data_IF_892593404116
#
_entry.id   IF_892593404116
#
_cell.length_a   1.000
_cell.length_b   1.000
_cell.length_c   1.000
_cell.angle_alpha   90.00
_cell.angle_beta   90.00
_cell.angle_gamma   90.00
#
_symmetry.space_group_name_H-M   'P 1'
#
loop_
_entity.id
_entity.type
_entity.pdbx_description
1 polymer ?
#
# COMPACT_ATOMS: atom_id res chain seq x y z
N UNK A 1 14.21 8.55 -4.63
CA UNK A 1 12.32 9.03 -4.63
C UNK A 1 12.91 9.76 -3.39
N UNK A 2 12.20 11.24 -3.68
CA UNK A 2 11.78 11.57 -2.24
C UNK A 2 10.46 11.34 -1.60
N UNK A 3 10.55 10.54 0.02
CA UNK A 3 9.50 9.90 0.45
C UNK A 3 8.97 11.06 1.29
N UNK A 4 9.93 11.71 2.11
CA UNK A 4 9.32 12.79 2.57
C UNK A 4 9.67 14.28 2.44
N UNK A 5 8.98 14.87 2.80
CA UNK A 5 9.37 16.79 2.77
C UNK A 5 9.97 17.68 4.04
N UNK A 6 10.82 18.13 4.46
CA UNK A 6 11.01 18.88 5.60
C UNK A 6 10.41 19.93 5.71
N UNK A 7 10.00 20.54 6.94
CA UNK A 7 9.03 21.81 6.95
C UNK A 7 10.08 22.81 6.81
N UNK A 8 9.45 23.82 6.58
CA UNK A 8 10.53 25.05 6.65
C UNK A 8 9.66 25.90 7.82
N UNK A 9 10.46 26.67 8.58
CA UNK A 9 10.33 27.34 9.68
C UNK A 9 9.43 28.17 9.65
N UNK A 10 8.31 29.16 8.38
CA UNK A 10 7.59 29.66 8.16
C UNK A 10 6.46 28.89 8.12
N UNK A 11 6.41 27.89 8.01
CA UNK A 11 5.03 27.13 7.92
C UNK A 11 4.21 26.78 9.12
N UNK A 12 3.02 26.50 8.85
CA UNK A 12 2.30 26.66 10.10
C UNK A 12 2.02 25.17 11.00
N UNK A 13 2.24 24.36 11.56
CA UNK A 13 2.41 23.27 11.61
C UNK A 13 0.98 22.73 12.79
N UNK A 14 -0.03 22.76 12.36
CA UNK A 14 -1.46 21.96 13.44
C UNK A 14 -1.26 20.78 14.08
N UNK A 15 -1.31 20.00 12.91
CA UNK A 15 -0.79 18.37 13.81
C UNK A 15 0.60 18.12 12.85
N UNK A 16 0.66 16.96 14.19
CA UNK A 16 1.86 15.83 13.48
C UNK A 16 2.12 14.79 14.09
N UNK A 17 2.11 13.32 13.87
CA UNK A 17 2.42 12.35 14.44
C UNK A 17 3.45 12.32 14.86
N UNK A 18 3.92 11.09 15.92
CA UNK A 18 4.96 10.58 15.89
C UNK A 18 6.18 9.88 15.03
N UNK A 19 7.04 9.45 14.93
CA UNK A 19 7.87 8.57 14.46
C UNK A 19 8.05 7.15 15.48
N UNK A 20 8.15 6.32 14.64
CA UNK A 20 8.46 4.90 15.13
C UNK A 20 9.72 4.20 14.37
N UNK A 21 10.37 3.69 14.74
CA UNK A 21 11.83 3.00 13.79
C UNK A 21 11.14 1.49 14.09
N UNK A 22 10.61 0.52 13.66
CA UNK A 22 9.95 -0.65 13.62
C UNK A 22 12.02 -1.79 13.35
N UNK A 23 11.70 -2.39 14.06
CA UNK A 23 12.83 -3.38 13.34
C UNK A 23 11.98 -4.83 13.66
N UNK A 24 12.48 -5.44 12.29
CA UNK A 24 12.12 -6.56 12.15
C UNK A 24 12.93 -7.49 10.85
N UNK A 25 13.40 -8.76 11.05
CA UNK A 25 14.37 -9.29 11.06
C UNK A 25 15.52 -8.63 10.25
N UNK A 26 16.17 -8.08 11.11
CA UNK A 26 17.42 -7.46 10.77
C UNK A 26 17.44 -6.03 9.54
N UNK A 27 16.01 -5.56 9.63
CA UNK A 27 15.49 -4.79 8.95
C UNK A 27 15.04 -3.44 9.55
N UNK A 28 15.37 -2.30 9.70
CA UNK A 28 14.65 -1.20 10.07
C UNK A 28 13.39 -0.29 8.96
N UNK A 29 12.22 -0.10 9.54
CA UNK A 29 11.57 -0.06 8.95
C UNK A 29 11.01 1.47 9.54
N UNK A 30 11.00 2.44 8.77
CA UNK A 30 10.52 3.95 9.45
C UNK A 30 8.59 3.78 9.08
N UNK A 31 8.27 4.06 10.58
CA UNK A 31 6.25 4.24 10.77
C UNK A 31 6.75 5.72 11.51
N UNK A 32 4.95 5.82 10.93
CA UNK A 32 4.40 6.92 11.50
C UNK A 32 3.39 5.73 12.30
N UNK A 33 3.51 6.56 14.02
CA UNK A 33 2.54 6.40 14.51
C UNK A 33 1.00 6.93 14.85
N UNK A 34 0.20 6.43 13.49
CA UNK A 34 -0.42 7.19 13.30
C UNK A 34 -2.00 6.64 13.78
N UNK A 35 -1.83 6.18 15.32
CA UNK A 35 -3.03 5.38 15.91
C UNK A 35 -3.88 6.63 16.23
N UNK A 36 -3.46 7.37 16.90
CA UNK A 36 -4.59 8.74 17.03
C UNK A 36 -5.02 9.33 15.82
N UNK A 37 -4.65 9.49 14.48
CA UNK A 37 -5.32 9.71 12.96
C UNK A 37 -6.09 8.91 12.77
N UNK A 38 -6.07 7.40 12.70
CA UNK A 38 -6.26 5.92 12.71
C UNK A 38 -8.06 6.19 13.36
N UNK A 39 -7.94 6.61 14.70
CA UNK A 39 -9.30 6.44 15.42
C UNK A 39 -10.35 7.98 14.40
N UNK A 40 -9.83 8.97 14.18
CA UNK A 40 -10.55 10.00 13.75
C UNK A 40 -10.83 9.55 12.32
N UNK A 41 -10.01 8.95 11.31
CA UNK A 41 -10.33 8.59 10.16
C UNK A 41 -11.29 7.66 9.60
N UNK A 42 -12.44 8.14 8.89
CA UNK A 42 -13.32 7.14 8.87
C UNK A 42 -12.67 5.89 7.87
N UNK A 43 -13.27 4.83 8.70
CA UNK A 43 -12.64 3.47 7.47
C UNK A 43 -13.11 3.05 6.07
N UNK A 44 -11.91 3.18 5.51
CA UNK A 44 -12.41 3.20 3.93
C UNK A 44 -12.68 1.25 3.99
N UNK A 45 -14.33 1.36 3.72
CA UNK A 45 -14.99 -0.45 3.51
C UNK A 45 -14.51 -0.63 2.24
N UNK A 46 -13.47 -0.84 1.60
CA UNK A 46 -13.58 -1.11 0.24
C UNK A 46 -13.38 -2.72 -0.32
N UNK A 47 -13.92 -3.60 -0.71
CA UNK A 47 -13.86 -5.15 -0.15
C UNK A 47 -12.98 -5.76 -0.99
N UNK A 48 -11.63 -5.99 0.03
CA UNK A 48 -10.80 -6.83 -0.09
C UNK A 48 -11.09 -8.44 -0.18
N UNK A 49 -11.44 -8.57 -1.44
CA UNK A 49 -11.24 -10.08 -1.94
C UNK A 49 -11.04 -11.25 -1.08
N UNK A 50 -11.23 -11.89 0.23
CA UNK A 50 -11.04 -13.02 0.75
C UNK A 50 -10.93 -14.14 -0.58
N UNK A 51 -9.20 -14.93 -0.53
CA UNK A 51 -8.70 -15.92 -0.89
C UNK A 51 -9.25 -16.98 -1.43
N UNK A 52 -11.10 -17.17 -0.42
CA UNK A 52 -11.26 -18.04 -1.05
C UNK A 52 -11.96 -17.88 -2.45
N UNK A 53 -12.72 -16.94 -2.85
CA UNK A 53 -13.00 -17.12 -4.45
C UNK A 53 -12.64 -17.36 -5.77
N UNK A 54 -11.84 -17.28 -5.96
CA UNK A 54 -10.93 -17.64 -6.79
C UNK A 54 -10.00 -19.05 -7.23
N UNK A 55 -9.89 -19.78 -6.04
CA UNK A 55 -9.02 -21.02 -5.44
C UNK A 55 -9.41 -21.98 -6.89
N UNK A 56 -10.70 -21.95 -7.18
CA UNK A 56 -11.01 -22.58 -8.11
C UNK A 56 -10.43 -22.58 -9.69
N UNK A 57 -9.84 -21.54 -10.02
CA UNK A 57 -9.28 -21.53 -11.43
C UNK A 57 -7.64 -21.40 -10.88
N UNK A 58 -7.19 -21.36 -9.16
CA UNK A 58 -6.12 -21.38 -9.30
C UNK A 58 -5.71 -22.73 -8.88
N UNK A 59 -6.72 -24.34 -8.56
CA UNK A 59 -6.62 -25.40 -8.59
C UNK A 59 -6.00 -26.08 -9.84
N UNK A 60 -6.71 -25.53 -11.11
CA UNK A 60 -6.85 -25.97 -12.73
C UNK A 60 -5.20 -25.52 -12.97
N UNK A 61 -4.58 -24.77 -12.41
CA UNK A 61 -3.42 -23.98 -12.94
C UNK A 61 -2.12 -24.47 -12.76
N UNK A 62 -1.59 -24.88 -13.69
CA UNK A 62 -0.29 -25.72 -14.17
C UNK A 62 0.90 -24.64 -13.55
N UNK A 63 0.83 -23.02 -13.99
CA UNK A 63 2.25 -22.53 -13.50
C UNK A 63 1.29 -21.49 -13.27
N UNK A 64 1.78 -20.75 -11.89
CA UNK A 64 1.72 -19.70 -11.60
C UNK A 64 3.25 -18.88 -10.85
N UNK A 65 2.87 -17.84 -11.28
CA UNK A 65 4.25 -16.82 -10.43
C UNK A 65 3.40 -15.93 -9.68
N UNK A 66 4.06 -15.63 -8.52
CA UNK A 66 3.64 -14.82 -7.25
C UNK A 66 4.53 -13.73 -7.15
N UNK A 67 4.00 -12.53 -7.33
CA UNK A 67 5.07 -11.06 -7.80
C UNK A 67 4.92 -10.36 -6.28
N UNK A 68 5.36 -10.06 -5.64
CA UNK A 68 5.48 -8.85 -4.71
C UNK A 68 6.04 -7.37 -5.03
N UNK A 69 4.79 -6.15 -5.24
CA UNK A 69 5.08 -5.10 -5.17
C UNK A 69 6.14 -4.70 -4.43
N UNK A 70 7.46 -4.71 -5.06
CA UNK A 70 8.83 -3.91 -3.84
C UNK A 70 8.02 -2.82 -3.37
N UNK A 71 7.88 -2.21 -2.34
CA UNK A 71 7.28 -1.02 -1.51
C UNK A 71 5.86 -0.81 -2.28
N UNK A 72 5.15 -1.35 -2.51
CA UNK A 72 4.08 -0.82 -3.22
C UNK A 72 3.36 0.91 -2.51
N UNK A 73 3.23 0.91 -0.83
CA UNK A 73 2.71 1.60 -0.58
C UNK A 73 3.86 2.68 -0.73
N UNK A 74 5.05 2.74 -0.76
CA UNK A 74 6.42 4.23 -1.11
C UNK A 74 5.29 4.10 -2.51
N UNK A 75 5.19 3.75 -3.45
CA UNK A 75 4.55 4.22 -4.61
C UNK A 75 3.84 5.04 -5.00
N UNK A 76 2.50 5.25 -3.79
CA UNK A 76 1.65 5.86 -4.07
C UNK A 76 1.89 7.66 -3.52
N UNK A 77 1.53 7.97 -4.44
CA UNK A 77 2.02 9.82 -3.89
C UNK A 77 0.50 10.05 -3.37
N UNK A 78 0.55 11.21 -1.95
CA UNK A 78 -0.41 11.81 -1.31
C UNK A 78 -0.63 13.12 -2.10
N UNK A 79 -2.05 13.63 -1.97
CA UNK A 79 -2.55 14.46 -2.40
C UNK A 79 -2.03 15.55 -1.95
N UNK A 80 -1.33 16.79 -2.25
CA UNK A 80 -1.04 17.60 -1.44
C UNK A 80 -1.71 17.94 0.05
N UNK A 81 -3.14 18.15 -0.01
CA UNK A 81 -3.76 18.71 1.36
C UNK A 81 -3.74 17.59 1.85
N UNK A 82 -3.99 15.96 1.70
CA UNK A 82 -3.72 15.41 2.65
C UNK A 82 -2.02 15.09 3.31
N UNK A 83 -0.92 15.59 2.74
CA UNK A 83 0.15 15.52 3.14
C UNK A 83 0.44 16.16 4.31
N UNK A 84 -0.33 17.44 4.67
CA UNK A 84 -0.60 18.33 5.46
C UNK A 84 -0.83 17.34 7.15
N UNK A 85 -2.02 16.34 6.77
CA UNK A 85 -2.77 15.38 8.14
C UNK A 85 -1.32 14.35 8.35
N UNK A 86 -0.57 13.72 7.56
CA UNK A 86 0.39 13.02 7.76
C UNK A 86 1.82 13.24 7.88
N UNK A 87 2.02 14.34 8.94
CA UNK A 87 3.00 14.85 8.91
C UNK A 87 3.65 14.26 10.83
N UNK A 88 5.09 14.06 9.89
CA UNK A 88 5.66 13.08 11.27
C UNK A 88 7.03 14.03 11.84
N UNK A 89 6.92 13.82 12.98
CA UNK A 89 7.88 14.09 14.21
C UNK A 89 9.08 13.48 14.49
N UNK A 90 10.04 13.94 14.61
CA UNK A 90 11.02 13.52 15.32
C UNK A 90 12.11 13.89 15.37
N UNK A 91 13.65 13.51 16.02
CA UNK A 91 14.53 14.97 17.07
C UNK A 91 15.26 15.65 15.67
N UNK A 92 14.75 14.73 14.60
CA UNK A 92 15.40 16.20 13.61
C UNK A 92 14.78 16.84 12.97
N UNK A 93 13.55 17.04 13.42
CA UNK A 93 12.25 18.01 13.36
C UNK A 93 10.82 17.24 12.26
N UNK A 94 10.39 18.39 12.15
CA UNK A 94 8.88 18.04 11.18
C UNK A 94 9.18 17.54 9.85
N UNK A 95 8.49 16.47 9.69
CA UNK A 95 8.57 16.29 7.97
C UNK A 95 7.13 15.84 7.32
N UNK A 96 6.82 15.93 5.88
CA UNK A 96 5.38 15.62 5.11
C UNK A 96 6.04 14.70 4.85
N UNK A 97 4.67 13.45 4.40
CA UNK A 97 5.14 12.23 3.93
C UNK A 97 4.63 12.45 2.86
N UNK A 98 5.31 12.66 1.29
CA UNK A 98 5.04 12.48 -0.15
C UNK A 98 4.23 11.58 -0.71
N UNK A 99 4.37 10.15 -0.14
CA UNK A 99 4.43 9.16 -0.78
C UNK A 99 3.30 8.63 0.69
N UNK A 100 2.35 7.34 0.39
CA UNK A 100 2.19 6.65 1.50
C UNK A 100 2.57 6.49 2.43
N UNK A 101 2.68 6.75 3.95
CA UNK A 101 3.62 5.95 4.92
C UNK A 101 2.79 5.13 5.25
N UNK A 102 3.34 4.10 6.06
CA UNK A 102 3.27 3.14 6.50
C UNK A 102 2.15 3.24 8.06
N UNK A 103 1.44 2.65 8.30
CA UNK A 103 0.46 2.70 9.75
C UNK A 103 -0.97 3.03 9.39
N UNK A 104 -0.96 3.80 8.11
CA UNK A 104 -2.07 4.52 7.44
C UNK A 104 -3.59 3.34 7.49
N UNK A 105 -4.40 3.47 8.37
CA UNK A 105 -5.65 2.51 8.32
C UNK A 105 -6.36 1.76 6.90
N UNK A 106 -6.11 3.05 5.77
CA UNK A 106 -6.85 3.18 4.70
C UNK A 106 -5.60 2.68 3.37
N UNK A 107 -4.65 2.17 3.63
CA UNK A 107 -3.55 2.17 2.78
C UNK A 107 -3.99 1.28 2.05
N UNK A 108 -4.22 -0.14 2.57
CA UNK A 108 -4.44 -1.42 2.13
C UNK A 108 -5.98 -0.90 0.75
N UNK A 109 -6.67 -0.68 1.50
CA UNK A 109 -8.22 -0.43 0.50
C UNK A 109 -7.55 0.52 -0.01
N UNK A 110 -7.29 1.44 -0.16
CA UNK A 110 -6.57 2.15 -1.24
C UNK A 110 -5.85 1.38 -2.35
N UNK A 111 -4.64 0.94 -1.85
CA UNK A 111 -3.68 0.18 -2.87
C UNK A 111 -4.49 -1.35 -3.38
N UNK A 112 -5.50 -1.67 -2.73
CA UNK A 112 -6.45 -2.74 -3.75
C UNK A 112 -7.36 -2.12 -4.74
N UNK A 113 -8.04 -1.02 -4.57
CA UNK A 113 -9.04 -0.21 -5.55
C UNK A 113 -8.11 0.45 -6.74
N UNK A 114 -6.84 0.71 -6.38
CA UNK A 114 -6.01 0.80 -7.28
C UNK A 114 -5.82 -0.52 -8.21
N UNK A 115 -5.55 -1.78 -7.75
CA UNK A 115 -5.29 -2.43 -8.35
C UNK A 115 -6.47 -3.09 -9.00
N UNK A 116 -7.06 -3.26 -8.57
CA UNK A 116 -8.56 -3.68 -9.31
C UNK A 116 -8.96 -2.84 -10.13
N UNK A 117 -8.88 -1.54 -10.32
CA UNK A 117 -8.93 -0.69 -11.39
C UNK A 117 -7.82 -1.09 -12.26
N UNK A 118 -6.78 -1.42 -12.07
CA UNK A 118 -5.34 -1.33 -13.43
C UNK A 118 -5.43 -2.48 -13.55
N UNK A 119 -5.72 -3.71 -12.79
CA UNK A 119 -6.03 -5.02 -13.83
C UNK A 119 -7.54 -5.74 -13.86
N UNK A 120 -8.56 -4.83 -14.23
CA UNK A 120 -9.95 -5.17 -14.12
C UNK A 120 -10.38 -6.08 -15.10
N UNK A 121 -9.54 -6.10 -16.46
CA UNK A 121 -10.02 -7.22 -17.41
C UNK A 121 -9.51 -8.33 -17.00
N UNK A 122 -8.21 -8.50 -16.42
CA UNK A 122 -7.40 -9.72 -16.11
C UNK A 122 -8.06 -10.49 -14.61
N UNK A 123 -8.32 -9.89 -13.73
CA UNK A 123 -9.13 -10.29 -12.92
C UNK A 123 -10.02 -11.24 -13.23
N UNK A 124 -10.77 -10.55 -14.25
CA UNK A 124 -12.22 -10.86 -14.92
C UNK A 124 -12.04 -12.09 -15.81
N UNK A 125 -11.35 -11.55 -16.43
CA UNK A 125 -10.55 -13.03 -16.87
C UNK A 125 -10.30 -14.38 -16.31
N UNK A 126 -9.76 -13.48 -14.92
CA UNK A 126 -9.13 -14.73 -13.78
C UNK A 126 -7.99 -15.60 -14.18
N UNK A 127 -7.19 -15.00 -15.09
CA UNK A 127 -5.86 -15.41 -15.13
C UNK A 127 -4.54 -14.69 -14.22
N UNK A 128 -5.28 -13.72 -13.59
CA UNK A 128 -4.56 -12.56 -12.73
C UNK A 128 -5.63 -12.46 -11.22
N UNK A 129 -5.06 -12.75 -10.10
CA UNK A 129 -5.18 -12.44 -8.93
C UNK A 129 -4.67 -11.16 -8.36
N UNK A 130 -5.27 -10.31 -7.64
CA UNK A 130 -4.49 -9.27 -6.94
C UNK A 130 -5.02 -9.43 -5.47
N UNK A 131 -3.82 -9.44 -3.98
CA UNK A 131 -4.31 -9.26 -2.77
C UNK A 131 -3.20 -8.43 -2.34
N UNK A 132 -3.66 -7.11 -2.28
CA UNK A 132 -3.12 -5.97 -1.51
C UNK A 132 -1.95 -5.98 -2.55
N UNK A 133 -0.58 -5.96 -2.04
CA UNK A 133 0.49 -5.83 -2.46
C UNK A 133 1.19 -7.42 -3.15
N UNK A 134 0.43 -8.43 -2.95
CA UNK A 134 0.36 -9.87 -3.72
C UNK A 134 -0.02 -9.93 -5.26
N UNK A 135 0.49 -10.04 -6.45
CA UNK A 135 -0.21 -10.15 -7.77
C UNK A 135 0.31 -11.68 -7.94
N UNK A 136 -0.76 -12.38 -8.30
CA UNK A 136 -1.11 -13.89 -8.67
C UNK A 136 -1.17 -14.16 -10.04
N UNK A 137 -0.25 -14.50 -10.85
CA UNK A 137 -0.64 -14.69 -12.29
C UNK A 137 -0.69 -16.48 -12.31
N UNK A 138 -1.00 -16.68 -13.15
CA UNK A 138 -1.55 -18.08 -12.96
C UNK A 138 -2.05 -18.42 -14.69
N UNK A 139 -1.83 -20.17 -15.28
CA UNK A 139 -2.18 -20.30 -16.28
C UNK A 139 -1.97 -22.13 -16.83
N UNK A 140 -2.60 -22.34 -17.21
CA UNK A 140 -3.19 -24.31 -17.76
C UNK A 140 -1.81 -24.29 -18.86
N UNK A 141 -1.09 -23.74 -19.80
CA UNK A 141 -0.29 -24.33 -20.64
C UNK A 141 1.21 -22.73 -20.26
N UNK A 142 2.16 -23.69 -20.79
CA UNK A 142 3.21 -22.69 -20.32
C UNK A 142 3.56 -21.56 -21.21
N UNK A 143 2.67 -21.80 -22.27
CA UNK A 143 2.83 -20.93 -23.94
C UNK A 143 1.80 -19.51 -23.76
N UNK A 144 0.58 -20.22 -22.73
CA UNK A 144 0.03 -19.09 -22.64
C UNK A 144 1.15 -18.10 -21.38
N UNK A 145 1.52 -18.86 -20.45
CA UNK A 145 2.22 -18.03 -19.09
C UNK A 145 3.36 -17.04 -19.60
N UNK A 146 3.76 -17.56 -20.68
CA UNK A 146 4.80 -16.49 -20.86
C UNK A 146 4.34 -15.24 -21.68
N UNK A 147 3.55 -15.15 -22.63
CA UNK A 147 2.71 -14.28 -23.43
C UNK A 147 2.34 -13.13 -22.21
#
# INVERSE_FOLDING_TARGET
MNLIRKIRHNEIVEITTPSLITWNDGKSTFCGDFRAWNSYTKGDRYPITRIPHPLDKLAKAKYINNLDCFKGFDQNGVKPNSMKLLRIICYKGIYECTRMPFGIKNSSAHFQRMMDTRFQEEILEGWIMVYIDDIIIQSETWQDHVQ
#
